data_IF_571946393820
#
_entry.id   IF_571946393820
#
_cell.length_a   1.000
_cell.length_b   1.000
_cell.length_c   1.000
_cell.angle_alpha   90.00
_cell.angle_beta   90.00
_cell.angle_gamma   90.00
#
_symmetry.space_group_name_H-M   'P 1'
#
loop_
_entity.id
_entity.type
_entity.pdbx_description
1 polymer ?
#
# COMPACT_ATOMS: atom_id res chain seq x y z
N UNK A 1 28.52 -0.96 8.49
CA UNK A 1 27.71 -0.65 7.56
C UNK A 1 26.19 -0.25 8.20
N UNK A 2 25.91 0.96 7.50
CA UNK A 2 24.58 1.48 8.13
C UNK A 2 23.61 0.70 7.33
N UNK A 3 22.80 0.31 8.15
CA UNK A 3 21.47 -0.66 7.82
C UNK A 3 20.45 0.59 7.38
N UNK A 4 19.82 0.20 6.80
CA UNK A 4 18.53 1.27 6.00
C UNK A 4 17.62 0.68 5.94
N UNK A 5 16.87 1.88 6.74
CA UNK A 5 15.95 1.38 7.97
C UNK A 5 14.25 2.06 7.32
N UNK A 6 13.15 0.49 7.22
CA UNK A 6 12.21 0.64 6.93
C UNK A 6 10.81 1.01 7.75
N UNK A 7 9.91 1.06 7.16
CA UNK A 7 8.61 1.17 7.77
C UNK A 7 7.52 0.58 6.96
N UNK A 8 6.79 -0.66 7.29
CA UNK A 8 5.87 -0.89 6.58
C UNK A 8 4.22 -0.38 7.73
N UNK A 9 3.27 0.07 6.58
CA UNK A 9 2.33 0.20 6.72
C UNK A 9 1.26 -0.73 6.39
N UNK A 10 0.45 -1.26 7.32
CA UNK A 10 -0.57 -2.50 7.33
C UNK A 10 -1.89 -2.04 7.86
N UNK A 11 -3.07 -1.63 7.25
CA UNK A 11 -4.50 -1.67 7.88
C UNK A 11 -4.87 -3.31 8.32
N UNK A 12 -5.80 -3.13 8.89
CA UNK A 12 -5.96 -4.52 9.48
C UNK A 12 -7.37 -4.04 10.40
N UNK A 13 -8.34 -5.04 9.66
CA UNK A 13 -9.76 -5.04 10.41
C UNK A 13 -10.46 -6.13 9.80
N UNK A 14 -10.77 -6.99 11.37
CA UNK A 14 -11.49 -8.32 11.50
C UNK A 14 -10.56 -9.55 10.57
N UNK A 15 -9.24 -9.10 10.97
CA UNK A 15 -7.99 -10.11 10.67
C UNK A 15 -8.23 -11.29 12.25
N UNK A 16 -8.63 -11.48 12.68
CA UNK A 16 -8.17 -12.64 14.18
C UNK A 16 -7.92 -13.73 13.72
N UNK A 17 -8.97 -14.25 12.53
CA UNK A 17 -8.50 -15.86 12.27
C UNK A 17 -7.16 -16.15 11.29
N UNK A 18 -6.67 -15.39 11.17
CA UNK A 18 -5.62 -15.16 9.93
C UNK A 18 -4.37 -14.76 10.90
N UNK A 19 -4.38 -13.96 11.32
CA UNK A 19 -3.72 -13.29 12.20
C UNK A 19 -2.53 -13.66 12.38
N UNK A 20 -2.44 -15.44 12.92
CA UNK A 20 -1.47 -15.89 13.60
C UNK A 20 -0.70 -16.31 12.26
N UNK A 21 -1.28 -16.93 11.07
CA UNK A 21 -0.27 -17.16 9.80
C UNK A 21 0.41 -15.99 9.10
N UNK A 22 -0.66 -15.04 9.42
CA UNK A 22 0.36 -13.13 8.45
C UNK A 22 1.35 -12.98 9.45
N UNK A 23 1.14 -13.00 10.97
CA UNK A 23 2.23 -12.15 11.38
C UNK A 23 3.82 -13.38 11.62
N UNK A 24 3.33 -14.77 11.53
CA UNK A 24 4.79 -15.19 11.72
C UNK A 24 5.51 -15.64 9.89
N UNK A 25 4.57 -15.23 8.86
CA UNK A 25 5.02 -14.67 7.70
C UNK A 25 5.40 -13.57 7.69
N UNK A 26 5.17 -12.46 8.31
CA UNK A 26 6.00 -10.68 8.82
C UNK A 26 7.44 -11.43 8.92
N UNK A 27 7.15 -12.14 10.38
CA UNK A 27 8.01 -11.95 11.44
C UNK A 27 9.39 -12.84 10.39
N UNK A 28 8.94 -13.79 9.73
CA UNK A 28 9.87 -14.78 9.01
C UNK A 28 10.70 -13.69 8.06
N UNK A 29 9.61 -13.05 6.93
CA UNK A 29 10.56 -12.35 6.30
C UNK A 29 11.72 -10.66 6.98
N UNK A 30 10.88 -10.19 8.06
CA UNK A 30 11.95 -9.62 8.76
C UNK A 30 12.96 -10.02 9.11
N UNK A 31 12.91 -11.13 9.91
CA UNK A 31 14.32 -11.70 9.87
C UNK A 31 15.00 -12.36 9.36
N UNK A 32 15.14 -12.53 7.90
CA UNK A 32 15.46 -13.02 6.54
C UNK A 32 16.47 -11.26 6.16
N UNK A 33 15.48 -10.50 5.97
CA UNK A 33 16.21 -9.07 5.85
C UNK A 33 16.68 -8.24 6.11
N UNK A 34 16.73 -8.97 7.97
CA UNK A 34 17.93 -8.63 8.73
C UNK A 34 19.21 -9.18 8.97
N UNK A 35 18.76 -10.41 8.98
CA UNK A 35 19.85 -11.45 8.64
C UNK A 35 21.06 -11.19 7.80
N UNK A 36 20.47 -10.62 6.38
CA UNK A 36 21.22 -9.82 5.04
C UNK A 36 21.92 -8.85 5.61
N UNK A 37 21.40 -8.36 6.93
CA UNK A 37 22.59 -6.62 7.31
C UNK A 37 22.40 -5.81 6.45
N UNK A 38 20.96 -6.12 5.80
CA UNK A 38 20.73 -5.30 4.39
C UNK A 38 19.94 -4.32 5.04
N UNK A 39 18.73 -4.46 5.50
CA UNK A 39 17.37 -3.98 5.92
C UNK A 39 16.73 -3.97 7.43
N UNK A 40 16.90 -2.96 8.21
CA UNK A 40 16.08 -3.04 9.30
C UNK A 40 14.49 -2.56 9.33
N UNK A 41 13.83 -3.03 9.66
CA UNK A 41 12.06 -2.89 9.12
C UNK A 41 11.28 -2.57 10.69
N UNK A 42 10.44 -1.81 10.88
CA UNK A 42 9.01 -1.86 11.63
C UNK A 42 7.67 -1.84 11.00
N UNK A 43 7.17 -2.76 11.24
CA UNK A 43 5.53 -2.59 10.90
C UNK A 43 4.45 -1.91 11.88
N UNK A 44 3.70 -0.82 11.22
CA UNK A 44 2.74 -0.32 11.73
C UNK A 44 1.68 -1.20 11.18
N UNK A 45 1.09 -1.71 12.42
CA UNK A 45 -0.34 -2.43 12.58
C UNK A 45 -1.48 -1.52 12.63
N UNK A 46 -2.31 -1.04 11.64
CA UNK A 46 -3.08 0.24 12.07
C UNK A 46 -4.79 -0.35 11.88
N UNK A 47 -5.19 -0.30 12.99
CA UNK A 47 -6.79 -0.90 13.36
C UNK A 47 -7.51 0.23 13.55
N UNK A 48 -8.67 0.39 13.24
CA UNK A 48 -9.78 1.23 13.71
C UNK A 48 -10.88 0.55 13.87
N UNK A 49 -12.30 1.33 14.40
CA UNK A 49 -13.43 0.98 14.82
C UNK A 49 -14.15 0.29 13.74
N UNK A 50 -13.93 -0.21 12.36
CA UNK A 50 -14.17 -0.83 11.61
C UNK A 50 -13.84 -2.33 12.12
N UNK A 51 -13.14 -2.36 12.75
CA UNK A 51 -12.38 -4.30 13.90
C UNK A 51 -13.21 -4.34 14.79
N UNK A 52 -14.16 -5.22 14.43
CA UNK A 52 -15.07 -5.65 15.64
C UNK A 52 -14.76 -6.83 16.29
N UNK A 53 -13.85 -7.59 16.08
CA UNK A 53 -13.16 -8.68 17.05
C UNK A 53 -11.96 -8.35 17.91
N UNK A 54 -11.24 -9.74 17.87
CA UNK A 54 -9.61 -9.29 18.69
C UNK A 54 -8.84 -8.71 18.06
N UNK A 55 -8.65 -8.29 16.88
CA UNK A 55 -7.50 -7.65 15.84
C UNK A 55 -6.48 -6.90 16.89
N UNK A 56 -6.70 -5.89 17.47
CA UNK A 56 -6.26 -5.02 18.03
C UNK A 56 -5.51 -5.56 19.05
N UNK A 57 -6.33 -6.34 20.06
CA UNK A 57 -5.56 -7.13 21.12
C UNK A 57 -4.37 -7.50 21.10
N UNK A 58 -5.05 -8.93 19.92
CA UNK A 58 -3.83 -9.60 19.27
C UNK A 58 -2.33 -8.87 18.34
N UNK A 59 -2.44 -7.48 17.75
CA UNK A 59 -1.45 -6.48 17.74
C UNK A 59 -0.55 -5.88 18.89
N UNK A 60 -1.39 -5.91 19.56
CA UNK A 60 -0.48 -5.67 20.78
C UNK A 60 0.20 -6.88 21.75
N UNK A 61 0.05 -8.01 21.47
CA UNK A 61 0.48 -9.20 21.84
C UNK A 61 1.97 -9.12 21.18
N UNK A 62 1.66 -9.07 20.22
CA UNK A 62 2.35 -9.39 18.98
C UNK A 62 4.08 -8.47 19.52
N UNK A 63 3.14 -6.82 19.74
CA UNK A 63 4.48 -6.42 19.71
C UNK A 63 4.79 -6.57 21.26
N UNK A 64 4.75 -7.17 22.36
CA UNK A 64 5.42 -7.58 23.52
C UNK A 64 6.10 -8.85 22.94
N UNK A 65 5.99 -9.68 22.62
CA UNK A 65 6.84 -10.67 21.63
C UNK A 65 7.74 -9.66 20.97
N UNK A 66 7.30 -9.41 19.79
CA UNK A 66 8.34 -8.43 19.08
C UNK A 66 8.13 -7.05 18.84
N UNK A 67 9.17 -6.38 19.35
CA UNK A 67 8.60 -4.64 19.33
C UNK A 67 8.50 -4.34 17.87
N UNK A 68 9.59 -5.01 16.85
CA UNK A 68 9.02 -4.46 15.46
C UNK A 68 7.65 -4.00 15.15
N UNK A 69 6.73 -4.89 15.28
CA UNK A 69 5.54 -4.56 15.39
C UNK A 69 5.02 -3.47 15.97
N UNK A 70 4.16 -2.44 15.71
CA UNK A 70 3.97 -1.16 16.65
C UNK A 70 2.41 -0.72 16.02
N UNK A 71 1.65 -1.66 17.12
CA UNK A 71 0.23 -1.24 17.14
C UNK A 71 -0.25 0.29 16.52
N UNK A 72 -1.42 0.71 16.54
CA UNK A 72 -1.75 1.68 16.08
C UNK A 72 -3.02 1.83 16.13
N UNK A 73 -3.73 2.11 17.51
CA UNK A 73 -5.23 2.57 17.39
C UNK A 73 -5.98 3.96 16.59
N UNK A 74 -6.37 3.96 15.72
CA UNK A 74 -7.04 4.89 14.66
C UNK A 74 -7.70 4.99 14.72
N UNK A 75 -9.11 5.13 16.24
CA UNK A 75 -10.83 5.30 15.99
C UNK A 75 -11.04 6.33 15.60
N UNK A 76 -10.83 7.27 14.76
CA UNK A 76 -10.90 9.03 14.45
C UNK A 76 -11.23 8.07 12.61
N UNK A 77 -10.80 7.02 12.11
CA UNK A 77 -10.88 6.81 10.27
C UNK A 77 -12.06 6.36 10.78
N UNK A 78 -12.15 6.94 8.99
CA UNK A 78 -13.63 6.81 7.80
C UNK A 78 -13.55 5.53 7.20
N UNK A 79 -12.53 5.75 6.95
CA UNK A 79 -12.31 4.45 5.59
C UNK A 79 -10.97 4.17 5.67
N UNK A 80 -10.57 3.05 4.67
CA UNK A 80 -9.13 2.39 4.53
C UNK A 80 -7.97 3.50 4.47
N UNK A 81 -8.39 5.05 3.50
CA UNK A 81 -7.66 5.58 3.10
C UNK A 81 -6.82 6.02 4.46
N UNK A 82 -7.59 6.48 5.39
CA UNK A 82 -7.40 7.39 6.71
C UNK A 82 -6.43 6.17 7.01
N UNK A 83 -6.68 4.85 7.31
CA UNK A 83 -5.78 4.27 8.03
C UNK A 83 -4.09 4.03 7.34
N UNK A 84 -4.77 4.09 6.07
CA UNK A 84 -2.92 4.13 5.74
C UNK A 84 -2.06 5.30 6.01
N UNK A 85 -2.80 6.51 5.32
CA UNK A 85 -2.15 7.88 6.17
C UNK A 85 -2.06 7.84 7.31
N UNK A 86 -2.82 6.74 8.43
CA UNK A 86 -2.77 7.25 9.74
C UNK A 86 -1.22 6.66 9.90
N UNK A 87 -1.27 5.27 9.18
CA UNK A 87 0.30 4.43 9.50
C UNK A 87 1.41 5.43 8.80
N UNK A 88 1.36 5.65 7.89
CA UNK A 88 2.40 7.26 7.25
C UNK A 88 2.93 7.86 7.86
N UNK A 89 1.71 8.55 8.58
CA UNK A 89 1.97 9.80 9.69
C UNK A 89 2.61 9.03 11.22
N UNK A 90 2.33 8.26 11.28
CA UNK A 90 2.77 7.40 12.11
C UNK A 90 4.32 7.07 12.36
N UNK A 91 4.81 6.26 11.17
CA UNK A 91 6.49 5.98 10.33
C UNK A 91 7.05 7.30 10.09
N UNK A 92 6.11 8.51 10.15
CA UNK A 92 7.15 9.53 9.36
C UNK A 92 7.35 10.28 10.20
N UNK A 93 6.91 10.33 11.64
CA UNK A 93 7.21 11.33 12.59
C UNK A 93 8.86 10.66 12.94
N UNK A 94 9.31 9.71 12.93
CA UNK A 94 10.59 9.37 12.78
C UNK A 94 11.40 9.48 11.44
N UNK A 95 12.71 9.93 11.63
CA UNK A 95 13.91 10.06 10.58
C UNK A 95 14.25 9.16 10.06
N UNK A 96 14.37 8.23 10.63
CA UNK A 96 15.50 7.21 10.46
C UNK A 96 15.13 6.47 9.41
N UNK A 97 14.07 5.91 9.34
CA UNK A 97 13.10 5.52 7.78
C UNK A 97 13.52 5.85 6.45
N UNK A 98 14.53 5.53 5.73
CA UNK A 98 14.65 5.65 4.72
C UNK A 98 13.83 5.48 3.44
N UNK A 99 12.99 4.33 3.96
CA UNK A 99 11.58 3.94 3.14
C UNK A 99 10.45 3.60 3.63
N UNK A 100 8.97 3.61 3.31
CA UNK A 100 8.06 3.29 3.51
C UNK A 100 7.56 2.80 2.45
N UNK A 101 6.61 1.57 3.27
CA UNK A 101 5.97 0.44 2.06
C UNK A 101 4.63 0.37 2.80
N UNK A 102 3.52 -0.27 1.73
CA UNK A 102 2.05 -0.36 2.74
C UNK A 102 1.81 -1.35 1.81
N UNK A 103 1.05 -2.26 2.53
CA UNK A 103 0.28 -3.37 1.88
C UNK A 103 -0.86 -3.91 2.73
N UNK A 104 -1.74 -4.44 2.01
CA UNK A 104 -3.06 -5.05 2.77
C UNK A 104 -2.82 -5.74 3.95
N UNK A 105 -3.61 -6.34 4.90
CA UNK A 105 -3.22 -7.46 5.80
C UNK A 105 -4.64 -8.65 5.02
N UNK A 106 -4.87 -9.55 6.11
CA UNK A 106 -5.33 -10.31 5.78
C UNK A 106 -5.03 -11.56 4.66
N UNK A 107 -3.63 -11.73 4.40
CA UNK A 107 -3.20 -12.53 3.22
C UNK A 107 -3.65 -12.57 2.22
N UNK A 108 -4.27 -11.02 1.37
CA UNK A 108 -3.91 -10.80 0.60
C UNK A 108 -2.78 -10.52 -0.54
N UNK A 109 -1.98 -9.58 -0.10
CA UNK A 109 -0.48 -9.54 -0.21
C UNK A 109 -0.08 -10.44 0.26
N UNK A 110 1.07 -11.12 -0.89
CA UNK A 110 2.36 -11.64 -0.65
C UNK A 110 3.28 -11.02 0.43
N UNK A 111 3.78 -11.18 1.54
CA UNK A 111 4.66 -10.52 2.22
C UNK A 111 5.92 -11.06 1.79
N UNK A 112 6.46 -12.27 1.17
CA UNK A 112 7.45 -12.42 0.06
C UNK A 112 7.97 -11.40 -0.97
N UNK A 113 7.09 -10.49 -1.59
CA UNK A 113 7.60 -9.19 -1.91
C UNK A 113 8.19 -8.40 -1.48
N UNK A 114 8.02 -8.01 -0.14
CA UNK A 114 9.00 -7.27 0.54
C UNK A 114 10.41 -7.14 -0.22
N UNK A 115 11.54 -8.21 -0.14
CA UNK A 115 12.59 -7.97 -0.17
C UNK A 115 13.32 -7.34 -1.29
N UNK A 116 11.93 -7.98 -2.09
CA UNK A 116 12.07 -7.08 -3.86
C UNK A 116 12.10 -5.56 -3.80
N UNK A 117 11.20 -5.23 -3.11
CA UNK A 117 10.57 -3.56 -3.40
C UNK A 117 11.60 -3.09 -2.16
N UNK A 118 12.03 -3.55 -1.34
CA UNK A 118 13.20 -3.10 -0.66
C UNK A 118 14.86 -2.50 -1.49
N UNK A 119 14.94 -3.75 -2.35
CA UNK A 119 16.26 -3.67 -3.32
C UNK A 119 15.81 -2.95 -4.78
N UNK A 120 14.88 -2.64 -5.14
CA UNK A 120 14.54 -1.58 -5.78
C UNK A 120 14.25 -0.36 -5.58
N UNK A 121 13.69 -0.10 -4.36
CA UNK A 121 13.92 1.39 -3.46
C UNK A 121 15.42 2.10 -3.53
N UNK A 122 16.50 0.34 -2.88
CA UNK A 122 17.75 0.67 -2.49
C UNK A 122 19.30 0.96 -3.76
N UNK A 123 18.21 0.61 -5.01
CA UNK A 123 19.18 0.79 -6.19
C UNK A 123 18.62 2.32 -6.96
N UNK A 124 17.81 2.83 -6.32
CA UNK A 124 17.20 4.21 -6.40
C UNK A 124 15.85 4.83 -7.68
N UNK A 125 15.20 3.64 -7.39
CA UNK A 125 13.88 3.77 -7.72
C UNK A 125 13.31 4.91 -6.73
N UNK A 126 12.55 6.04 -6.64
CA UNK A 126 11.72 6.39 -5.70
C UNK A 126 10.50 6.05 -4.86
N UNK A 127 9.84 5.16 -6.47
CA UNK A 127 8.18 4.40 -6.13
C UNK A 127 8.67 3.08 -6.51
N UNK A 128 7.98 1.90 -5.88
CA UNK A 128 7.83 0.71 -6.00
C UNK A 128 6.06 0.53 -6.31
N UNK A 129 5.63 0.25 -7.54
CA UNK A 129 4.60 -0.10 -7.45
C UNK A 129 4.21 -1.50 -7.52
N UNK A 130 3.36 -2.43 -6.70
CA UNK A 130 3.28 -3.29 -7.14
C UNK A 130 2.45 -3.95 -8.22
N UNK A 131 2.48 -4.56 -9.07
CA UNK A 131 2.02 -4.79 -10.60
C UNK A 131 1.00 -6.18 -10.42
N UNK A 132 0.15 -6.65 -10.61
CA UNK A 132 -0.51 -7.99 -11.09
C UNK A 132 -0.15 -8.73 -12.68
N UNK A 133 0.04 -7.73 -13.14
CA UNK A 133 -0.26 -7.49 -14.99
C UNK A 133 1.23 -7.73 -15.69
N UNK A 134 2.21 -7.93 -14.61
CA UNK A 134 3.55 -7.59 -15.78
C UNK A 134 4.27 -9.35 -15.15
N UNK A 135 5.08 -9.67 -16.25
CA UNK A 135 5.65 -10.85 -15.78
C UNK A 135 6.03 -11.52 -14.97
N UNK A 136 5.84 -12.61 -14.07
CA UNK A 136 5.85 -13.00 -12.47
C UNK A 136 4.54 -12.36 -11.72
N UNK A 137 4.07 -11.40 -12.59
CA UNK A 137 2.64 -11.44 -11.34
C UNK A 137 1.60 -12.01 -11.88
N UNK A 138 0.71 -12.42 -10.64
CA UNK A 138 -0.79 -13.10 -10.60
C UNK A 138 -1.75 -12.75 -9.92
N UNK A 139 -2.85 -13.04 -10.17
CA UNK A 139 -4.48 -12.56 -9.36
C UNK A 139 -4.71 -14.38 -9.21
N UNK A 140 -4.56 -15.03 -8.13
CA UNK A 140 -4.76 -15.87 -7.48
C UNK A 140 -6.50 -16.17 -7.27
N UNK A 141 -6.98 -17.34 -7.97
CA UNK A 141 -8.26 -17.24 -7.57
C UNK A 141 -9.48 -16.42 -7.79
N UNK A 142 -8.89 -15.21 -8.66
CA UNK A 142 -9.41 -14.18 -8.96
C UNK A 142 -11.08 -14.59 -10.44
N UNK A 143 -12.18 -14.80 -9.88
CA UNK A 143 -13.37 -14.46 -10.78
C UNK A 143 -12.47 -13.64 -12.22
N UNK A 144 -12.79 -14.21 -13.63
CA UNK A 144 -12.28 -13.63 -14.78
C UNK A 144 -12.87 -11.90 -14.42
N UNK A 145 -14.23 -11.50 -14.24
CA UNK A 145 -15.03 -10.09 -14.36
C UNK A 145 -14.40 -9.62 -13.34
N UNK A 146 -13.59 -9.60 -12.69
CA UNK A 146 -12.60 -9.41 -11.20
C UNK A 146 -11.25 -8.65 -12.17
N UNK A 147 -10.66 -9.80 -12.79
CA UNK A 147 -9.78 -9.34 -13.71
C UNK A 147 -9.61 -7.83 -14.59
N UNK A 148 -11.17 -8.37 -15.63
CA UNK A 148 -11.79 -7.18 -16.63
C UNK A 148 -11.70 -6.11 -15.84
N UNK A 149 -12.81 -6.03 -14.89
CA UNK A 149 -12.59 -4.76 -13.94
C UNK A 149 -11.66 -3.88 -13.27
N UNK A 150 -10.01 -4.94 -13.33
CA UNK A 150 -9.25 -3.86 -12.53
C UNK A 150 -8.37 -3.27 -14.07
N UNK A 151 -8.48 -4.67 -15.18
CA UNK A 151 -7.66 -4.05 -16.45
C UNK A 151 -8.13 -2.49 -16.88
N UNK A 152 -10.11 -2.99 -17.19
CA UNK A 152 -10.67 -1.82 -17.66
C UNK A 152 -10.65 -0.86 -16.71
N UNK A 153 -10.20 -0.78 -15.69
CA UNK A 153 -9.98 0.43 -14.42
C UNK A 153 -9.05 0.99 -15.11
N UNK A 154 -7.43 0.28 -15.01
CA UNK A 154 -6.36 0.53 -15.61
C UNK A 154 -6.39 1.27 -16.63
N UNK A 155 -7.34 0.70 -17.94
CA UNK A 155 -6.98 1.42 -19.14
C UNK A 155 -7.83 2.80 -19.11
N UNK A 156 -8.69 2.97 -18.60
CA UNK A 156 -9.50 3.72 -18.76
C UNK A 156 -8.74 5.50 -17.65
N UNK A 157 -8.08 4.84 -16.99
CA UNK A 157 -7.74 5.68 -15.88
C UNK A 157 -6.50 6.31 -16.24
N UNK A 158 -5.43 5.32 -16.95
CA UNK A 158 -4.43 5.61 -18.04
C UNK A 158 -4.85 6.55 -19.58
N UNK A 159 -6.31 6.38 -20.21
CA UNK A 159 -6.08 7.28 -20.90
C UNK A 159 -6.78 8.85 -20.40
N UNK A 160 -7.80 8.20 -19.91
CA UNK A 160 -8.34 9.77 -18.82
C UNK A 160 -6.88 10.92 -18.33
N UNK A 161 -6.01 9.92 -17.56
CA UNK A 161 -5.07 10.88 -17.07
C UNK A 161 -3.89 10.74 -17.83
N UNK A 162 -3.69 10.30 -18.90
CA UNK A 162 -2.39 10.29 -19.77
C UNK A 162 -1.06 9.33 -19.30
N UNK A 163 -1.53 8.50 -18.69
CA UNK A 163 -0.55 7.80 -17.84
C UNK A 163 -0.31 6.09 -18.60
N UNK A 164 0.43 5.30 -18.48
CA UNK A 164 0.69 4.15 -18.73
C UNK A 164 1.33 2.76 -18.31
N UNK A 165 1.15 3.05 -16.77
CA UNK A 165 0.72 2.24 -15.92
C UNK A 165 0.34 1.03 -16.24
N UNK A 166 0.82 -0.63 -16.29
CA UNK A 166 0.05 -1.89 -16.18
C UNK A 166 -0.80 -2.21 -15.63
N UNK A 167 -0.91 -1.64 -14.01
CA UNK A 167 -1.72 -2.06 -12.87
C UNK A 167 -1.37 -0.76 -12.10
N UNK A 168 -3.41 0.16 -12.36
CA UNK A 168 -3.67 1.33 -11.26
C UNK A 168 -4.17 1.11 -10.25
N UNK A 169 -4.80 -0.20 -9.82
CA UNK A 169 -5.07 -0.74 -8.93
C UNK A 169 -5.08 -1.87 -7.92
N UNK A 170 -3.67 -1.81 -7.44
CA UNK A 170 -3.12 -2.49 -6.86
C UNK A 170 -2.36 -1.70 -6.05
N UNK A 171 -2.44 -2.25 -4.39
CA UNK A 171 -2.35 -1.54 -3.12
C UNK A 171 -1.19 -1.91 -2.06
N UNK A 172 -0.06 -2.67 -3.23
CA UNK A 172 1.52 -2.91 -2.53
C UNK A 172 2.06 -1.93 -3.22
N UNK A 173 2.76 -0.46 -2.35
CA UNK A 173 3.14 0.00 -2.99
C UNK A 173 4.74 0.57 -1.99
N UNK A 174 5.17 1.08 -2.67
CA UNK A 174 7.28 1.31 -1.92
C UNK A 174 7.74 2.33 -1.98
N UNK A 175 8.02 3.39 -1.46
CA UNK A 175 8.54 4.81 -1.80
C UNK A 175 9.94 5.36 -0.57
N UNK A 176 10.25 6.24 -0.90
CA UNK A 176 11.61 6.83 -0.33
C UNK A 176 10.62 7.56 0.41
N UNK A 177 11.09 7.63 2.00
CA UNK A 177 10.76 8.63 3.04
C UNK A 177 10.31 10.16 2.06
N UNK A 178 10.70 10.26 1.40
CA UNK A 178 10.44 12.29 1.02
C UNK A 178 9.73 12.13 -0.31
N UNK A 179 9.42 11.13 -0.73
CA UNK A 179 8.36 10.60 -1.58
C UNK A 179 6.98 10.47 -0.74
N UNK A 180 7.02 9.85 -0.05
CA UNK A 180 5.97 9.69 1.03
C UNK A 180 5.23 10.62 1.82
N UNK A 181 6.25 11.69 2.18
CA UNK A 181 5.92 12.98 3.09
C UNK A 181 5.16 13.91 2.47
N UNK A 182 5.62 14.29 0.54
CA UNK A 182 4.84 14.87 -0.17
C UNK A 182 3.44 14.69 -0.24
N UNK A 183 2.92 13.26 -0.82
CA UNK A 183 1.56 12.87 -0.91
C UNK A 183 0.95 12.91 -0.01
N UNK A 184 1.77 12.46 1.31
CA UNK A 184 0.50 13.05 2.99
C UNK A 184 0.69 13.95 3.52
N UNK A 185 1.22 15.08 2.98
CA UNK A 185 1.16 16.55 3.19
C UNK A 185 0.03 17.22 2.52
N UNK A 186 0.78 16.59 0.82
CA UNK A 186 -0.70 17.02 -0.03
C UNK A 186 -1.97 17.04 0.16
N UNK A 187 -1.88 15.80 0.75
CA UNK A 187 -3.53 15.26 0.93
C UNK A 187 -4.33 14.15 -0.24
N UNK A 188 -4.61 13.07 -0.27
CA UNK A 188 -5.46 12.36 -0.69
C UNK A 188 -6.99 12.66 -0.97
N UNK A 189 -7.62 12.85 -2.42
CA UNK A 189 -9.17 13.45 -2.53
C UNK A 189 -9.74 11.90 -2.34
N UNK A 190 -8.95 10.94 -2.45
CA UNK A 190 -9.61 9.24 -2.61
C UNK A 190 -10.12 9.01 -1.25
N UNK A 191 -11.17 8.30 -1.08
CA UNK A 191 -11.61 7.71 -0.01
C UNK A 191 -11.54 6.63 0.61
N UNK A 192 -11.39 5.91 -0.90
CA UNK A 192 -11.48 4.32 -0.97
C UNK A 192 -10.01 3.60 -1.76
N UNK A 193 -10.41 2.56 -2.48
CA UNK A 193 -9.22 1.91 -3.21
C UNK A 193 -9.07 2.70 -4.20
N UNK A 194 -9.36 3.32 -4.73
CA UNK A 194 -8.64 4.73 -5.82
C UNK A 194 -7.63 5.52 -5.83
N UNK A 195 -7.42 5.53 -4.25
CA UNK A 195 -6.30 6.48 -3.72
C UNK A 195 -5.18 5.73 -4.34
N UNK A 196 -5.03 4.45 -4.67
CA UNK A 196 -4.16 3.51 -5.17
C UNK A 196 -3.57 4.16 -6.90
N UNK A 197 -4.65 4.64 -7.59
CA UNK A 197 -4.61 5.23 -8.58
C UNK A 197 -4.29 6.59 -8.92
N UNK A 198 -4.83 7.24 -7.67
CA UNK A 198 -4.86 8.88 -7.37
C UNK A 198 -3.07 8.88 -7.19
N UNK A 199 -2.44 8.00 -6.12
CA UNK A 199 -1.25 8.01 -5.47
C UNK A 199 -0.60 7.85 -6.80
N UNK A 200 -0.29 7.51 -7.82
CA UNK A 200 0.26 7.00 -8.85
C UNK A 200 0.18 7.68 -10.04
N UNK A 201 -0.62 8.14 -9.77
CA UNK A 201 -0.72 9.52 -11.01
C UNK A 201 -0.30 10.95 -10.58
N UNK A 202 0.11 11.05 -9.01
CA UNK A 202 0.39 12.45 -8.49
C UNK A 202 1.90 12.32 -8.72
N UNK A 203 2.61 10.71 -8.55
CA UNK A 203 4.08 10.28 -8.68
C UNK A 203 4.69 9.93 -10.28
N UNK A 204 3.58 10.38 -10.99
CA UNK A 204 3.79 9.66 -12.50
C UNK A 204 5.45 10.08 -12.77
N UNK A 205 5.59 11.07 -11.96
CA UNK A 205 7.09 11.56 -13.20
C UNK A 205 8.27 11.29 -11.82
N UNK A 206 7.82 10.86 -10.57
CA UNK A 206 9.13 10.36 -10.43
C UNK A 206 9.80 8.97 -11.16
N UNK A 207 11.25 8.59 -10.48
CA UNK A 207 11.86 7.11 -11.00
C UNK A 207 10.86 5.92 -10.27
N UNK A 208 9.79 5.53 -10.93
CA UNK A 208 9.13 4.38 -10.54
C UNK A 208 9.62 2.97 -11.09
N UNK A 209 9.24 1.85 -11.08
CA UNK A 209 9.04 0.69 -11.21
C UNK A 209 7.63 -0.32 -11.09
N UNK A 210 7.37 -0.60 -11.83
CA UNK A 210 6.34 -1.65 -11.71
C UNK A 210 6.89 -3.64 -11.29
N UNK A 211 6.42 -3.57 -10.22
CA UNK A 211 7.41 -5.00 -9.31
C UNK A 211 6.14 -5.85 -9.42
N UNK A 212 6.18 -7.33 -10.19
CA UNK A 212 5.60 -8.29 -10.13
C UNK A 212 5.15 -8.62 -8.38
N UNK A 213 3.99 -8.90 -8.38
CA UNK A 213 2.85 -9.41 -7.39
C UNK A 213 2.38 -10.34 -7.49
N UNK A 214 2.03 -11.28 -6.26
CA UNK A 214 1.00 -12.14 -6.45
C UNK A 214 -0.04 -11.61 -5.08
N UNK A 215 -1.46 -11.63 -6.00
CA UNK A 215 -2.55 -11.50 -5.30
C UNK A 215 -3.30 -12.68 -4.82
N UNK A 216 -3.31 -13.38 -3.50
CA UNK A 216 -3.53 -14.24 -3.07
C UNK A 216 -5.47 -14.26 -2.57
N UNK A 217 -5.69 -12.90 -2.08
CA UNK A 217 -7.41 -13.23 -1.71
C UNK A 217 -8.52 -12.62 -2.37
N UNK A 218 -9.36 -13.06 -2.08
CA UNK A 218 -10.59 -12.49 -3.01
C UNK A 218 -10.62 -11.15 -2.40
N UNK A 219 -11.30 -9.80 -3.05
CA UNK A 219 -11.25 -8.77 -2.38
C UNK A 219 -12.86 -9.33 -2.13
N UNK A 220 -13.62 -8.33 -1.20
CA UNK A 220 -14.99 -8.23 -1.05
C UNK A 220 -15.39 -7.29 -1.91
N UNK A 221 -16.86 -7.20 -2.14
CA UNK A 221 -17.32 -6.10 -3.47
C UNK A 221 -16.98 -5.03 -2.89
N UNK A 222 -16.65 -4.26 -4.37
CA UNK A 222 -16.54 -2.72 -4.23
C UNK A 222 -17.53 -1.88 -3.82
N UNK A 223 -18.15 -1.15 -2.73
CA UNK A 223 -19.52 -0.62 -2.71
C UNK A 223 -19.83 0.72 -3.32
N UNK A 224 -21.02 0.65 -3.98
CA UNK A 224 -21.49 1.75 -5.03
C UNK A 224 -21.31 3.13 -4.40
N UNK A 225 -20.88 3.59 -3.20
CA UNK A 225 -19.97 4.59 -2.62
C UNK A 225 -18.67 4.89 -3.09
N UNK A 226 -17.49 3.87 -3.02
CA UNK A 226 -16.35 3.68 -3.42
C UNK A 226 -16.17 4.12 -5.11
N UNK A 227 -17.07 3.26 -5.68
CA UNK A 227 -17.29 3.35 -7.38
C UNK A 227 -17.56 5.20 -7.58
N UNK A 228 -18.17 5.55 -6.60
CA UNK A 228 -18.51 7.18 -7.26
C UNK A 228 -17.56 7.77 -6.61
N UNK A 229 -16.70 7.68 -5.69
CA UNK A 229 -15.85 8.19 -5.40
C UNK A 229 -15.06 7.89 -6.50
N UNK A 230 -14.24 6.32 -6.94
CA UNK A 230 -13.59 6.79 -7.88
C UNK A 230 -13.72 7.76 -9.24
N UNK A 231 -15.20 7.52 -9.61
CA UNK A 231 -15.44 8.37 -10.79
C UNK A 231 -14.99 9.79 -10.33
N UNK A 232 -15.52 10.28 -8.69
CA UNK A 232 -15.55 11.51 -9.02
C UNK A 232 -14.05 12.29 -8.53
N UNK A 233 -12.93 11.51 -8.15
CA UNK A 233 -11.79 11.79 -8.11
C UNK A 233 -11.34 11.82 -9.34
N UNK A 234 -11.16 10.71 -10.41
CA UNK A 234 -10.74 10.53 -11.47
C UNK A 234 -11.52 11.47 -12.33
N UNK A 235 -12.64 11.93 -12.66
CA UNK A 235 -12.94 13.04 -13.17
C UNK A 235 -12.32 14.50 -12.88
N UNK A 236 -12.47 14.77 -11.77
CA UNK A 236 -11.68 16.29 -11.28
C UNK A 236 -9.98 15.49 -11.88
N UNK A 237 -9.21 15.02 -11.91
CA UNK A 237 -7.77 14.85 -12.01
C UNK A 237 -7.89 15.11 -13.77
N UNK A 238 -8.77 14.34 -14.35
CA UNK A 238 -8.78 14.49 -15.92
C UNK A 238 -9.40 15.92 -15.94
N UNK A 239 -10.06 16.50 -15.62
CA UNK A 239 -10.15 18.29 -16.03
C UNK A 239 -8.73 18.81 -15.53
N UNK A 240 -8.35 18.59 -14.53
CA UNK A 240 -7.37 19.48 -14.24
C UNK A 240 -6.16 19.23 -15.27
N UNK A 241 -5.92 17.98 -16.04
CA UNK A 241 -4.93 17.79 -17.03
C UNK A 241 -5.60 18.35 -18.21
N UNK A 242 -6.58 18.46 -18.17
CA UNK A 242 -7.24 19.45 -19.94
C UNK A 242 -7.20 20.74 -19.53
N UNK A 243 -6.88 21.27 -18.68
CA UNK A 243 -7.03 22.83 -17.73
C UNK A 243 -5.00 22.95 -18.19
N UNK A 244 -4.61 21.87 -18.13
CA UNK A 244 -2.86 22.24 -18.05
C UNK A 244 -2.33 22.38 -16.83
N UNK A 245 -3.04 21.78 -15.73
CA UNK A 245 -2.73 21.91 -14.03
C UNK A 245 -1.99 20.91 -13.77
N UNK A 246 -0.69 21.11 -13.98
CA UNK A 246 0.28 19.71 -13.22
C UNK A 246 0.10 19.14 -11.84
N UNK A 247 -0.97 18.55 -11.79
CA UNK A 247 -1.29 18.02 -10.37
C UNK A 247 0.15 16.63 -10.30
N UNK A 248 1.20 16.66 -9.63
CA UNK A 248 2.03 15.80 -9.28
C UNK A 248 2.82 16.57 -8.26
N UNK A 249 4.16 15.63 -7.44
CA UNK A 249 5.06 15.51 -6.33
C UNK A 249 6.37 15.17 -7.07
#
# INVERSE_FOLDING_TARGET
>A
MNNKKFALVIPLANESDTFDIFSSMLIEIFDRVEADNSFLGNAYLVVDNVSKDNTFELCQELHKRDSRFIPVWAPENRNVVDAYIRGYKEALKSDEYKYVMEMDGGMSHDPNAIPMFLRYLSEGHKCVFGCRFVNGGSIYDSNWRRTLFSRGGTILSNFLLGTHFRDMTSGYMGFHADVARKFVEYGLLSKAHFYQTEVRYLLRDQRYIEAPIHYMAPSPSVSKKAVKNSFAVLYYYFLQRLRGNKCKL
#
